data_IF_368637246889
#
_entry.id   IF_368637246889
#
_cell.length_a   1.000
_cell.length_b   1.000
_cell.length_c   1.000
_cell.angle_alpha   90.00
_cell.angle_beta   90.00
_cell.angle_gamma   90.00
#
_symmetry.space_group_name_H-M   'P 1'
#
loop_
_entity.id
_entity.type
_entity.pdbx_description
1 polymer ?
#
# COMPACT_ATOMS: atom_id res chain seq x y z
N UNK A 1 -161.79 53.57 -40.10
CA UNK A 1 -162.44 54.41 -39.35
C UNK A 1 -161.78 55.32 -38.06
N UNK A 2 -161.53 56.61 -39.19
CA UNK A 2 -162.18 57.70 -38.25
C UNK A 2 -161.91 58.20 -36.60
N UNK A 3 -161.39 59.67 -36.45
CA UNK A 3 -161.44 60.72 -37.09
C UNK A 3 -160.56 62.11 -36.41
N UNK A 4 -159.88 62.61 -37.03
CA UNK A 4 -159.67 64.20 -37.06
C UNK A 4 -160.21 64.45 -35.30
N UNK A 5 -158.77 65.13 -34.85
CA UNK A 5 -159.30 66.72 -34.49
C UNK A 5 -157.73 67.61 -34.41
N UNK A 6 -157.45 68.45 -34.86
CA UNK A 6 -156.82 69.64 -34.77
C UNK A 6 -156.63 69.93 -33.28
N UNK A 7 -155.32 70.24 -32.41
CA UNK A 7 -155.02 71.37 -31.46
C UNK A 7 -154.01 72.10 -31.80
N UNK A 8 -153.96 72.83 -31.87
CA UNK A 8 -152.81 74.26 -32.07
C UNK A 8 -151.41 74.30 -31.31
N UNK A 9 -150.47 74.78 -31.81
CA UNK A 9 -149.14 74.49 -31.80
C UNK A 9 -149.36 75.26 -30.19
N UNK A 10 -149.67 74.22 -29.07
CA UNK A 10 -148.69 75.08 -27.89
C UNK A 10 -147.49 75.33 -28.07
N UNK A 11 -147.13 76.63 -27.90
CA UNK A 11 -146.28 77.33 -27.43
C UNK A 11 -145.86 77.06 -25.79
N UNK A 12 -144.81 76.00 -26.34
CA UNK A 12 -143.55 75.57 -24.77
C UNK A 12 -143.33 77.21 -24.92
N UNK A 13 -143.66 77.17 -23.27
CA UNK A 13 -143.27 78.00 -22.47
C UNK A 13 -142.05 78.08 -22.83
N UNK A 14 -141.21 79.64 -22.70
CA UNK A 14 -140.01 79.60 -22.49
C UNK A 14 -139.55 78.98 -21.68
N UNK A 15 -140.18 78.77 -20.42
CA UNK A 15 -139.73 77.74 -18.89
C UNK A 15 -140.02 76.72 -19.39
N UNK A 16 -140.48 75.32 -20.45
CA UNK A 16 -140.18 74.21 -20.41
C UNK A 16 -139.02 73.64 -21.22
N UNK A 17 -139.13 74.81 -22.31
CA UNK A 17 -137.94 74.25 -22.99
C UNK A 17 -136.85 74.52 -22.09
N UNK A 18 -136.96 75.28 -21.26
CA UNK A 18 -135.44 75.76 -20.56
C UNK A 18 -135.26 75.06 -19.58
N UNK A 19 -136.30 73.91 -18.87
CA UNK A 19 -136.32 72.97 -18.19
C UNK A 19 -135.86 71.52 -18.44
N UNK A 20 -136.30 71.26 -20.14
CA UNK A 20 -135.78 70.17 -20.50
C UNK A 20 -134.01 70.22 -21.24
N UNK A 21 -134.11 71.53 -21.30
CA UNK A 21 -132.56 72.35 -21.94
C UNK A 21 -131.32 71.71 -20.26
N UNK A 22 -131.95 72.51 -19.37
CA UNK A 22 -130.98 72.30 -18.17
C UNK A 22 -131.34 70.91 -17.64
N UNK A 23 -132.39 69.58 -18.26
CA UNK A 23 -132.45 68.23 -17.35
C UNK A 23 -131.28 67.91 -18.48
N UNK A 24 -131.46 68.09 -19.91
CA UNK A 24 -130.49 67.71 -20.78
C UNK A 24 -128.97 67.98 -20.60
N UNK A 25 -128.61 69.01 -20.63
CA UNK A 25 -127.44 69.86 -19.92
C UNK A 25 -126.94 68.70 -18.46
N UNK A 26 -127.74 68.80 -17.53
CA UNK A 26 -127.51 67.71 -16.10
C UNK A 26 -127.21 66.39 -16.81
N UNK A 27 -128.18 66.03 -17.47
CA UNK A 27 -127.89 64.49 -17.96
C UNK A 27 -126.22 63.99 -18.82
N UNK A 28 -126.11 65.36 -19.47
CA UNK A 28 -124.83 65.41 -20.29
C UNK A 28 -123.67 65.32 -19.44
N UNK A 29 -123.81 66.00 -18.76
CA UNK A 29 -122.71 66.39 -17.55
C UNK A 29 -122.71 65.47 -16.59
N UNK A 30 -123.63 64.46 -16.08
CA UNK A 30 -123.49 63.67 -15.53
C UNK A 30 -122.67 61.91 -16.34
N UNK A 31 -123.31 62.14 -17.04
CA UNK A 31 -122.53 61.10 -18.27
C UNK A 31 -121.11 61.84 -18.97
N UNK A 32 -120.57 63.11 -18.69
CA UNK A 32 -119.31 63.09 -19.24
C UNK A 32 -118.65 62.99 -17.81
N UNK A 33 -119.23 63.03 -16.68
CA UNK A 33 -118.56 62.89 -15.02
C UNK A 33 -118.36 61.72 -15.05
N UNK A 34 -119.54 60.63 -15.08
CA UNK A 34 -119.81 59.26 -14.92
C UNK A 34 -118.35 58.75 -15.92
N UNK A 35 -117.95 59.13 -17.45
CA UNK A 35 -117.13 58.59 -18.53
C UNK A 35 -115.36 59.64 -17.67
N UNK A 36 -115.54 60.42 -17.60
CA UNK A 36 -114.00 61.38 -16.89
C UNK A 36 -113.99 60.31 -15.65
N UNK A 37 -114.53 59.88 -14.57
CA UNK A 37 -114.16 59.29 -14.05
C UNK A 37 -114.25 57.84 -13.68
N UNK A 38 -115.13 57.56 -14.70
CA UNK A 38 -114.50 55.96 -15.24
C UNK A 38 -113.42 55.70 -15.94
N UNK A 39 -112.73 56.80 -17.04
CA UNK A 39 -111.53 56.73 -17.55
C UNK A 39 -110.52 57.06 -16.28
N UNK A 40 -110.73 57.99 -15.85
CA UNK A 40 -109.71 58.05 -14.57
C UNK A 40 -109.01 56.94 -13.74
N UNK A 41 -110.39 55.95 -13.63
CA UNK A 41 -110.16 54.97 -12.64
C UNK A 41 -109.57 53.69 -13.50
N UNK A 42 -110.01 53.39 -14.55
CA UNK A 42 -109.35 53.07 -15.81
C UNK A 42 -108.09 53.28 -15.73
N UNK A 43 -107.57 53.94 -16.28
CA UNK A 43 -106.30 54.70 -16.04
C UNK A 43 -105.74 54.29 -15.08
N UNK A 44 -106.20 54.64 -13.71
CA UNK A 44 -105.62 54.55 -12.42
C UNK A 44 -104.93 53.11 -12.14
N UNK A 45 -106.41 51.83 -12.59
CA UNK A 45 -106.25 50.62 -12.39
C UNK A 45 -105.28 50.11 -12.93
N UNK A 46 -105.15 50.37 -14.71
CA UNK A 46 -103.74 50.01 -15.44
C UNK A 46 -102.83 50.27 -14.86
N UNK A 47 -102.25 51.29 -14.15
CA UNK A 47 -100.94 51.85 -13.66
C UNK A 47 -101.03 51.10 -12.67
N UNK A 48 -101.74 50.97 -11.99
CA UNK A 48 -101.71 50.39 -10.42
C UNK A 48 -101.50 48.59 -10.99
N UNK A 49 -101.93 47.96 -12.28
CA UNK A 49 -101.42 47.03 -12.40
C UNK A 49 -99.92 46.78 -13.64
N UNK A 50 -99.85 47.71 -13.99
CA UNK A 50 -98.31 48.31 -14.73
C UNK A 50 -97.22 48.20 -13.31
N UNK A 51 -97.38 49.00 -12.62
CA UNK A 51 -96.40 49.09 -11.28
C UNK A 51 -96.57 47.73 -10.51
N UNK A 52 -97.81 47.24 -10.42
CA UNK A 52 -97.13 45.60 -9.75
C UNK A 52 -97.18 44.99 -10.76
N UNK A 53 -96.77 44.71 -12.14
CA UNK A 53 -96.27 44.18 -12.89
C UNK A 53 -94.73 44.12 -12.49
N UNK A 54 -94.21 45.72 -12.43
CA UNK A 54 -93.04 46.14 -12.85
C UNK A 54 -92.22 45.70 -11.28
N UNK A 55 -93.06 45.45 -9.89
CA UNK A 55 -92.63 45.20 -8.70
C UNK A 55 -92.09 43.66 -8.35
N UNK A 56 -93.17 43.03 -9.19
CA UNK A 56 -93.26 41.78 -9.26
C UNK A 56 -92.05 41.03 -10.81
N UNK A 57 -92.25 41.99 -11.36
CA UNK A 57 -90.61 41.46 -12.15
C UNK A 57 -89.43 41.94 -11.39
N UNK A 58 -88.99 43.33 -10.88
CA UNK A 58 -88.33 43.54 -10.19
C UNK A 58 -88.16 42.52 -8.62
N UNK A 59 -89.00 41.76 -8.17
CA UNK A 59 -88.93 41.08 -7.14
C UNK A 59 -88.65 39.97 -7.52
N UNK A 60 -88.77 39.18 -8.66
CA UNK A 60 -88.09 37.88 -9.10
C UNK A 60 -86.94 38.33 -9.67
N UNK A 61 -86.40 39.29 -10.17
CA UNK A 61 -85.10 39.46 -10.87
C UNK A 61 -84.22 39.52 -8.64
N UNK A 62 -84.57 40.41 -8.02
CA UNK A 62 -83.83 40.22 -7.16
C UNK A 62 -83.89 38.92 -6.21
N UNK A 63 -84.87 37.75 -6.46
CA UNK A 63 -84.76 36.32 -5.83
C UNK A 63 -83.51 35.92 -7.58
N UNK A 64 -83.03 36.06 -8.18
CA UNK A 64 -82.59 35.49 -8.93
C UNK A 64 -80.87 35.77 -8.79
N UNK A 65 -80.86 37.12 -8.22
CA UNK A 65 -79.96 37.71 -8.32
C UNK A 65 -79.44 37.36 -6.56
N UNK A 66 -79.95 37.17 -5.83
CA UNK A 66 -79.95 36.21 -4.38
C UNK A 66 -79.47 34.90 -4.40
N UNK A 67 -80.10 34.05 -5.39
CA UNK A 67 -79.76 32.81 -6.01
C UNK A 67 -78.54 32.52 -6.67
N UNK A 68 -78.25 33.91 -7.59
CA UNK A 68 -76.82 33.71 -8.26
C UNK A 68 -75.82 34.30 -7.22
N UNK A 69 -75.90 34.60 -5.85
CA UNK A 69 -74.83 35.32 -5.17
C UNK A 69 -74.87 34.11 -4.26
N UNK A 70 -76.04 33.42 -3.56
CA UNK A 70 -75.92 32.12 -2.72
C UNK A 70 -74.75 30.74 -4.06
N UNK A 71 -74.97 30.44 -4.72
CA UNK A 71 -74.12 29.05 -5.84
C UNK A 71 -72.81 30.04 -5.73
N UNK A 72 -72.61 31.91 -6.21
CA UNK A 72 -71.44 32.27 -5.90
C UNK A 72 -70.29 32.33 -4.48
N UNK A 73 -71.34 32.49 -3.11
CA UNK A 73 -70.91 32.19 -2.07
C UNK A 73 -70.60 30.82 -1.96
N UNK A 74 -71.22 29.54 -2.11
CA UNK A 74 -71.26 28.38 -2.54
C UNK A 74 -70.24 27.69 -3.08
N UNK A 75 -69.91 28.18 -4.31
CA UNK A 75 -68.39 28.01 -5.05
C UNK A 75 -67.35 28.74 -4.26
N UNK A 76 -67.36 29.89 -3.69
CA UNK A 76 -66.07 30.86 -3.09
C UNK A 76 -66.07 29.67 -1.75
N UNK A 77 -66.85 28.73 -0.43
CA UNK A 77 -66.76 28.58 0.08
C UNK A 77 -66.07 27.11 0.00
N UNK A 78 -66.66 26.41 -1.47
CA UNK A 78 -65.97 25.35 -1.93
C UNK A 78 -64.43 25.30 -2.26
N UNK A 79 -64.11 26.87 -2.65
CA UNK A 79 -63.26 26.94 -2.98
C UNK A 79 -61.83 27.35 -2.06
N UNK A 80 -62.90 27.78 -0.74
CA UNK A 80 -61.59 27.88 0.56
C UNK A 80 -61.41 26.90 1.12
N UNK A 81 -62.56 25.88 1.17
CA UNK A 81 -62.32 24.57 1.71
C UNK A 81 -61.38 23.78 0.54
N UNK A 82 -61.12 23.72 -0.55
CA UNK A 82 -60.26 23.10 -1.45
C UNK A 82 -58.73 23.75 -0.88
N UNK A 83 -58.33 24.97 -0.92
CA UNK A 83 -57.73 25.68 -0.51
C UNK A 83 -56.90 25.35 0.87
N UNK A 84 -57.63 24.85 2.09
CA UNK A 84 -57.81 24.55 3.04
C UNK A 84 -57.35 22.84 3.27
N UNK A 85 -58.07 22.45 2.17
CA UNK A 85 -57.31 21.16 2.50
C UNK A 85 -55.73 20.81 1.02
N UNK A 86 -55.50 21.64 0.83
CA UNK A 86 -54.07 21.34 -0.25
C UNK A 86 -52.92 22.22 0.78
N UNK A 87 -53.19 22.91 1.61
CA UNK A 87 -52.96 23.88 2.62
C UNK A 87 -52.86 22.60 3.82
N UNK A 88 -53.18 21.46 4.38
CA UNK A 88 -53.11 20.84 5.17
C UNK A 88 -52.21 19.58 4.38
N UNK A 89 -52.43 19.10 3.48
CA UNK A 89 -51.73 18.26 2.86
C UNK A 89 -50.30 18.84 2.72
N UNK A 90 -50.12 20.27 2.36
CA UNK A 90 -48.58 20.77 1.97
C UNK A 90 -47.75 20.41 3.36
N UNK A 91 -48.25 21.11 5.10
CA UNK A 91 -47.97 20.87 5.89
C UNK A 91 -47.89 19.08 6.31
N UNK A 92 -48.24 18.57 5.94
CA UNK A 92 -47.97 16.94 6.38
C UNK A 92 -47.31 16.74 5.23
N UNK A 93 -46.66 17.08 3.75
CA UNK A 93 -45.72 16.81 3.51
C UNK A 93 -44.26 17.37 4.14
N UNK A 94 -44.36 18.43 4.20
CA UNK A 94 -43.24 19.29 4.92
C UNK A 94 -43.06 18.65 6.38
N UNK A 95 -43.72 18.43 7.33
CA UNK A 95 -42.98 17.53 8.64
C UNK A 95 -42.85 16.25 8.05
N UNK A 96 -43.81 15.36 7.48
CA UNK A 96 -43.77 13.93 7.87
C UNK A 96 -42.66 13.70 6.54
N UNK A 97 -41.93 14.49 6.08
CA UNK A 97 -41.39 14.10 4.52
C UNK A 97 -39.95 14.41 4.44
N UNK A 98 -39.87 16.28 4.28
CA UNK A 98 -39.03 16.90 3.44
C UNK A 98 -38.15 17.58 5.14
N UNK A 99 -38.44 17.78 6.24
CA UNK A 99 -37.87 18.45 7.54
C UNK A 99 -36.84 16.61 7.91
N UNK A 100 -37.62 15.40 7.89
CA UNK A 100 -37.03 14.30 7.92
C UNK A 100 -35.64 14.35 7.03
N UNK A 101 -35.97 14.31 5.48
CA UNK A 101 -34.93 14.82 4.38
C UNK A 101 -33.87 15.75 4.75
N UNK A 102 -34.21 16.85 5.34
CA UNK A 102 -33.39 18.25 5.62
C UNK A 102 -31.92 17.44 6.78
N UNK A 103 -32.85 16.51 7.85
CA UNK A 103 -32.47 16.11 8.85
C UNK A 103 -30.77 14.81 8.45
N UNK A 104 -31.67 14.62 7.93
CA UNK A 104 -30.67 13.58 7.17
C UNK A 104 -29.75 14.34 6.22
N UNK A 105 -29.86 14.59 5.48
CA UNK A 105 -28.73 15.45 4.96
C UNK A 105 -27.74 16.01 6.09
N UNK A 106 -28.42 16.68 6.74
CA UNK A 106 -27.37 17.22 8.00
C UNK A 106 -26.29 16.21 8.91
N UNK A 107 -27.15 15.05 8.95
CA UNK A 107 -26.54 14.41 9.14
C UNK A 107 -25.27 13.19 8.33
N UNK A 108 -26.13 12.78 7.23
CA UNK A 108 -24.82 12.74 5.93
C UNK A 108 -23.66 13.41 6.07
N UNK A 109 -23.82 14.50 5.85
CA UNK A 109 -22.90 15.69 5.52
C UNK A 109 -22.15 16.06 6.68
N UNK A 110 -22.49 15.63 7.99
CA UNK A 110 -21.23 15.56 9.45
C UNK A 110 -20.80 14.34 9.45
N UNK A 111 -21.38 12.70 8.60
CA UNK A 111 -20.50 11.73 8.67
C UNK A 111 -19.65 11.96 7.66
N UNK A 112 -19.68 12.57 6.24
CA UNK A 112 -18.96 12.19 5.53
C UNK A 112 -17.14 13.62 5.96
N UNK A 113 -18.07 14.71 6.46
CA UNK A 113 -16.74 15.89 6.72
C UNK A 113 -16.08 14.88 8.08
N UNK A 114 -16.73 14.55 8.99
CA UNK A 114 -15.58 13.42 10.13
C UNK A 114 -14.79 12.48 8.86
N UNK A 115 -15.64 11.70 7.89
CA UNK A 115 -14.65 10.88 7.53
C UNK A 115 -13.48 11.37 6.55
N UNK A 116 -13.88 12.54 6.47
CA UNK A 116 -12.77 13.28 5.59
C UNK A 116 -11.28 14.14 6.15
N UNK A 117 -11.99 14.20 7.11
CA UNK A 117 -10.85 14.41 8.41
C UNK A 117 -10.56 13.10 9.06
N UNK A 118 -10.70 12.52 9.02
CA UNK A 118 -10.09 10.97 8.96
C UNK A 118 -8.99 10.51 8.34
N UNK A 119 -9.31 11.12 6.96
CA UNK A 119 -8.64 10.35 6.05
C UNK A 119 -7.12 11.52 5.40
N UNK A 120 -7.54 12.59 6.38
CA UNK A 120 -6.29 13.83 6.33
C UNK A 120 -5.20 13.49 7.44
N UNK A 121 -5.78 13.02 8.68
CA UNK A 121 -5.46 12.98 9.60
C UNK A 121 -4.50 11.34 9.20
N UNK A 122 -5.16 10.40 9.35
CA UNK A 122 -4.70 8.82 8.87
C UNK A 122 -3.48 9.07 8.15
N UNK A 123 -3.50 9.60 6.67
CA UNK A 123 -2.62 9.64 5.93
C UNK A 123 -1.39 10.74 6.07
N UNK A 124 -1.73 11.84 7.09
CA UNK A 124 -0.23 12.33 7.57
C UNK A 124 -0.03 12.09 8.58
N UNK A 125 -0.52 11.19 9.54
CA UNK A 125 0.02 10.84 10.93
C UNK A 125 0.67 9.40 10.61
N UNK A 126 0.06 8.48 9.51
CA UNK A 126 0.19 6.91 9.74
C UNK A 126 1.03 6.52 7.67
N UNK A 127 0.47 7.21 6.93
CA UNK A 127 0.51 7.03 5.77
C UNK A 127 1.96 7.67 4.92
N UNK A 128 1.88 8.62 5.04
CA UNK A 128 2.97 9.48 5.00
C UNK A 128 4.20 9.59 5.29
N UNK A 129 4.44 9.19 6.45
CA UNK A 129 5.47 8.93 7.16
C UNK A 129 6.07 7.42 7.20
N UNK A 130 5.03 6.47 6.69
CA UNK A 130 5.36 5.39 6.49
C UNK A 130 5.94 4.62 5.24
N UNK A 131 5.47 5.36 4.15
CA UNK A 131 5.71 6.00 2.83
C UNK A 131 7.06 5.97 2.87
N UNK A 132 7.57 7.36 3.14
CA UNK A 132 8.98 8.00 3.36
C UNK A 132 9.50 7.24 4.23
N UNK A 133 9.26 6.55 5.05
CA UNK A 133 9.96 4.92 5.59
C UNK A 133 10.16 3.95 4.64
N UNK A 134 9.54 3.60 4.26
CA UNK A 134 9.72 2.43 2.91
C UNK A 134 11.04 3.15 2.23
N UNK A 135 10.31 4.43 1.45
CA UNK A 135 11.60 4.78 0.87
C UNK A 135 12.98 5.43 1.28
N UNK A 136 13.22 5.66 2.63
CA UNK A 136 14.46 5.45 3.23
C UNK A 136 15.12 4.21 3.16
N UNK A 137 14.39 3.38 4.07
CA UNK A 137 14.82 2.04 3.83
C UNK A 137 15.01 1.19 2.85
N UNK A 138 14.57 1.18 1.91
CA UNK A 138 14.57 0.89 0.33
C UNK A 138 16.05 1.43 -0.28
N UNK A 139 16.35 3.01 -0.01
CA UNK A 139 17.48 3.74 -0.41
C UNK A 139 18.64 3.16 0.39
N UNK A 140 18.75 2.97 1.96
CA UNK A 140 19.68 2.33 2.84
C UNK A 140 19.95 0.83 2.17
N UNK A 141 18.97 -0.18 1.77
CA UNK A 141 18.71 -1.51 1.36
C UNK A 141 19.89 -1.60 0.08
N UNK A 142 19.46 -0.84 -0.85
CA UNK A 142 19.82 -0.57 -2.51
C UNK A 142 21.76 -0.54 -1.92
N UNK A 143 21.86 0.75 -1.23
CA UNK A 143 23.05 1.06 -1.21
C UNK A 143 23.71 -0.23 -0.38
N UNK A 144 23.54 -0.57 0.51
CA UNK A 144 23.96 -1.88 0.60
C UNK A 144 24.56 -3.17 0.15
N UNK A 145 23.20 -3.35 -0.56
CA UNK A 145 23.21 -4.05 -1.78
C UNK A 145 24.24 -3.74 -2.73
N UNK A 146 24.43 -2.33 -3.13
CA UNK A 146 25.48 -2.64 -4.06
C UNK A 146 26.81 -2.55 -3.72
N UNK A 147 27.23 -2.05 -2.58
CA UNK A 147 28.07 -2.56 -1.82
C UNK A 147 28.67 -3.50 -1.57
N UNK A 148 27.99 -4.42 -1.14
CA UNK A 148 28.19 -6.17 -1.11
C UNK A 148 28.26 -6.48 -2.61
N UNK A 149 27.35 -6.14 -3.49
CA UNK A 149 27.61 -6.77 -4.81
C UNK A 149 28.93 -6.67 -5.50
N UNK A 150 29.42 -5.16 -5.02
CA UNK A 150 30.86 -4.62 -5.88
C UNK A 150 31.87 -5.84 -4.58
N UNK A 151 31.76 -6.03 -3.47
CA UNK A 151 32.54 -6.58 -2.73
C UNK A 151 32.58 -8.25 -3.11
N UNK A 152 31.77 -8.63 -3.58
CA UNK A 152 31.66 -9.82 -4.39
C UNK A 152 31.65 -9.73 -5.73
N UNK A 153 32.17 -8.95 -6.29
CA UNK A 153 32.64 -8.79 -7.34
C UNK A 153 34.00 -9.08 -7.71
N UNK A 154 34.81 -9.44 -8.43
CA UNK A 154 36.59 -10.24 -8.54
C UNK A 154 36.60 -8.62 -9.54
N UNK A 155 38.29 -8.24 -8.94
CA UNK A 155 38.63 -6.98 -9.81
C UNK A 155 39.95 -7.77 -10.61
N UNK A 156 40.19 -6.68 -11.63
CA UNK A 156 40.97 -6.84 -12.17
C UNK A 156 42.87 -7.34 -11.73
N UNK A 157 43.12 -8.15 -11.46
CA UNK A 157 44.37 -8.44 -10.39
C UNK A 157 44.45 -9.26 -8.72
N UNK A 158 42.66 -9.17 -8.79
CA UNK A 158 43.06 -9.69 -7.39
C UNK A 158 43.42 -9.51 -6.11
N UNK A 159 43.42 -8.19 -5.89
CA UNK A 159 44.17 -7.38 -5.01
C UNK A 159 43.50 -5.90 -4.16
N UNK A 160 42.13 -5.96 -4.56
CA UNK A 160 41.21 -4.66 -3.77
C UNK A 160 41.51 -4.99 -2.70
N UNK A 161 41.57 -4.17 -1.63
CA UNK A 161 41.43 -4.47 -0.02
C UNK A 161 39.79 -4.40 0.07
N UNK A 162 39.42 -5.26 1.18
CA UNK A 162 37.95 -5.46 1.49
C UNK A 162 36.97 -6.45 0.40
N UNK A 163 38.11 -6.51 -0.74
CA UNK A 163 36.84 -7.19 -1.69
C UNK A 163 36.98 -8.68 -1.25
N UNK A 164 35.78 -9.44 -1.18
CA UNK A 164 35.63 -10.65 -0.58
C UNK A 164 36.27 -11.78 -1.69
N UNK A 165 35.55 -11.57 -3.21
CA UNK A 165 35.84 -12.39 -4.05
C UNK A 165 37.85 -12.35 -4.84
N UNK A 166 38.10 -11.51 -4.60
CA UNK A 166 39.48 -11.04 -3.86
C UNK A 166 39.98 -12.08 -3.66
N UNK A 167 39.76 -11.73 -2.62
CA UNK A 167 40.29 -12.50 -1.22
C UNK A 167 40.13 -13.72 -1.28
N UNK A 168 39.46 -14.83 -2.02
CA UNK A 168 39.43 -16.18 -1.98
C UNK A 168 40.09 -16.03 -3.35
N UNK A 169 40.65 -15.28 -3.93
CA UNK A 169 41.14 -15.76 -5.07
C UNK A 169 42.44 -15.85 -4.72
N UNK A 170 42.90 -14.76 -3.86
CA UNK A 170 44.40 -14.85 -3.32
C UNK A 170 44.60 -16.01 -2.30
N UNK A 171 43.85 -16.73 -1.61
CA UNK A 171 43.73 -17.40 -0.50
C UNK A 171 43.69 -18.59 -1.72
N UNK A 172 43.51 -19.20 -2.87
CA UNK A 172 43.45 -19.60 -3.66
C UNK A 172 44.66 -19.98 -4.76
N UNK A 173 45.41 -18.92 -4.74
CA UNK A 173 46.74 -18.35 -5.43
C UNK A 173 47.59 -18.88 -4.17
N UNK A 174 47.31 -18.78 -2.60
CA UNK A 174 48.28 -18.67 -1.49
C UNK A 174 48.36 -20.61 -1.78
N UNK A 175 47.25 -21.09 -1.67
CA UNK A 175 47.37 -22.94 -1.15
C UNK A 175 48.28 -23.38 -2.60
N UNK A 176 47.71 -23.13 -3.75
CA UNK A 176 48.65 -23.31 -5.01
C UNK A 176 49.96 -23.50 -4.83
N UNK A 177 50.35 -22.01 -4.18
CA UNK A 177 52.13 -22.14 -4.09
C UNK A 177 52.44 -22.62 -2.79
N UNK A 178 51.52 -22.81 -1.96
CA UNK A 178 52.40 -23.75 -0.83
C UNK A 178 52.19 -25.04 -1.26
N UNK A 179 50.97 -25.69 -2.04
CA UNK A 179 51.06 -27.13 -2.52
C UNK A 179 52.73 -27.58 -3.26
N UNK A 180 52.76 -26.22 -4.01
CA UNK A 180 53.58 -26.15 -4.79
C UNK A 180 55.16 -26.18 -4.44
N UNK A 181 55.00 -25.76 -3.61
CA UNK A 181 56.57 -25.46 -2.44
C UNK A 181 56.31 -26.79 -1.69
N UNK A 182 55.25 -27.21 -1.02
CA UNK A 182 55.31 -28.27 -0.22
C UNK A 182 55.37 -29.88 -1.31
N UNK A 183 55.19 -29.93 -2.10
CA UNK A 183 55.73 -30.62 -3.41
C UNK A 183 57.51 -30.80 -3.53
N UNK A 184 58.20 -29.40 -3.94
CA UNK A 184 59.74 -29.23 -4.05
C UNK A 184 59.99 -29.97 -2.38
N UNK A 185 59.33 -29.63 -1.30
CA UNK A 185 59.99 -30.26 -0.33
C UNK A 185 60.11 -32.05 -0.40
N UNK A 186 58.93 -31.99 -0.33
CA UNK A 186 58.47 -33.55 -1.02
C UNK A 186 59.64 -34.36 -1.61
N UNK A 187 59.66 -33.45 -2.71
CA UNK A 187 61.10 -34.29 -3.71
C UNK A 187 62.39 -34.25 -3.16
N UNK A 188 62.88 -33.06 -2.58
CA UNK A 188 63.79 -32.51 -1.41
C UNK A 188 64.01 -34.35 -0.22
N UNK A 189 63.06 -34.33 0.56
CA UNK A 189 62.88 -35.11 1.38
C UNK A 189 63.25 -37.01 0.62
N UNK A 190 62.42 -36.89 -0.45
CA UNK A 190 62.94 -38.14 -0.94
C UNK A 190 64.33 -38.59 -1.66
N UNK A 191 64.71 -37.42 -2.31
CA UNK A 191 66.15 -37.53 -2.43
C UNK A 191 67.38 -37.39 -1.63
N UNK A 192 67.32 -36.68 -0.26
CA UNK A 192 67.85 -36.85 1.25
C UNK A 192 67.69 -38.39 1.80
N UNK A 193 66.59 -39.16 1.59
CA UNK A 193 66.29 -40.26 2.11
C UNK A 193 66.89 -41.45 1.48
N UNK A 194 67.22 -41.09 -0.18
CA UNK A 194 68.00 -41.71 -1.25
C UNK A 194 68.99 -41.60 -1.10
N UNK A 195 69.55 -40.25 -0.72
CA UNK A 195 71.37 -40.25 -0.15
C UNK A 195 71.84 -41.25 0.83
N UNK A 196 71.16 -40.99 1.56
CA UNK A 196 71.05 -41.52 2.85
C UNK A 196 71.30 -43.00 2.68
N UNK A 197 70.39 -43.99 2.10
CA UNK A 197 70.18 -45.22 1.63
C UNK A 197 71.04 -45.42 0.65
N UNK A 198 71.52 -45.06 0.17
CA UNK A 198 72.83 -45.05 -0.79
C UNK A 198 74.51 -45.12 0.49
N UNK A 199 74.52 -44.37 1.47
CA UNK A 199 75.08 -44.02 1.75
C UNK A 199 75.43 -45.56 2.72
N UNK A 200 74.07 -45.38 3.22
CA UNK A 200 73.71 -47.08 4.20
C UNK A 200 74.19 -48.14 3.16
N UNK A 201 73.86 -48.31 1.73
CA UNK A 201 73.89 -49.29 0.95
C UNK A 201 74.99 -49.75 -0.04
N UNK A 202 75.92 -48.62 0.16
CA UNK A 202 77.30 -49.93 -0.35
C UNK A 202 76.84 -51.11 0.49
N UNK A 203 76.65 -52.78 0.05
CA UNK A 203 76.87 -53.52 0.74
C UNK A 203 77.88 -54.07 1.05
N UNK A 204 77.93 -54.35 2.52
CA UNK A 204 79.51 -54.11 3.00
C UNK A 204 80.53 -55.08 2.27
N UNK A 205 81.53 -55.22 1.95
CA UNK A 205 82.62 -55.65 1.36
C UNK A 205 82.29 -56.77 0.68
N UNK A 206 81.83 -56.87 -0.38
CA UNK A 206 81.28 -58.20 -0.76
C UNK A 206 79.68 -58.33 -1.00
N UNK A 207 78.97 -57.32 -1.12
CA UNK A 207 77.52 -57.72 -1.44
C UNK A 207 76.46 -58.52 -0.46
N UNK A 208 77.14 -58.85 0.27
CA UNK A 208 76.43 -59.14 1.39
C UNK A 208 75.50 -58.23 2.40
N UNK A 209 74.43 -58.84 2.01
CA UNK A 209 73.17 -57.87 3.11
C UNK A 209 72.75 -57.96 4.41
N UNK A 210 73.57 -59.02 4.94
CA UNK A 210 73.78 -59.51 6.72
C UNK A 210 74.84 -59.10 7.19
N UNK A 211 75.85 -58.23 6.95
CA UNK A 211 76.74 -57.37 7.33
C UNK A 211 76.28 -55.62 7.30
N UNK A 212 74.97 -55.53 7.75
CA UNK A 212 74.63 -53.82 7.61
C UNK A 212 75.15 -53.41 6.55
N UNK A 213 75.05 -51.54 7.04
CA UNK A 213 75.33 -50.89 5.91
C UNK A 213 76.75 -50.38 5.96
N UNK A 214 76.95 -49.65 4.21
CA UNK A 214 78.38 -49.66 4.38
C UNK A 214 79.60 -48.89 4.90
N UNK A 215 78.56 -48.16 6.00
CA UNK A 215 79.62 -47.86 6.79
C UNK A 215 79.92 -48.54 8.37
N UNK A 216 78.61 -49.35 8.18
CA UNK A 216 78.48 -50.48 9.44
C UNK A 216 79.44 -51.92 8.89
N UNK A 217 79.64 -51.84 7.67
CA UNK A 217 80.47 -52.91 7.22
C UNK A 217 81.61 -52.02 6.85
N UNK A 218 81.94 -51.47 6.85
CA UNK A 218 83.41 -50.64 7.39
C UNK A 218 84.02 -50.89 8.37
N UNK A 219 83.05 -50.73 9.59
CA UNK A 219 82.81 -50.58 10.81
C UNK A 219 83.32 -51.85 10.79
N UNK A 220 82.78 -52.60 10.56
CA UNK A 220 82.98 -54.50 10.70
C UNK A 220 84.60 -54.57 9.97
N UNK A 221 84.42 -54.38 9.13
CA UNK A 221 85.68 -54.96 8.62
C UNK A 221 87.11 -54.35 9.45
N UNK A 222 87.19 -53.01 9.76
CA UNK A 222 88.02 -52.62 10.96
C UNK A 222 88.25 -53.33 12.14
N UNK A 223 86.47 -53.44 13.10
CA UNK A 223 86.87 -54.34 13.94
C UNK A 223 87.21 -55.88 13.40
N UNK A 224 86.73 -56.73 12.77
CA UNK A 224 87.91 -57.56 12.37
C UNK A 224 89.05 -57.52 12.34
N UNK A 225 89.90 -56.68 11.36
CA UNK A 225 91.55 -55.88 11.10
C UNK A 225 91.48 -55.85 12.31
N UNK A 226 91.34 -55.30 13.82
CA UNK A 226 91.52 -54.86 14.76
C UNK A 226 91.94 -56.33 15.60
N UNK A 227 90.77 -57.35 15.27
CA UNK A 227 90.54 -58.76 15.95
C UNK A 227 92.18 -59.17 15.59
N UNK A 228 92.41 -59.01 14.54
CA UNK A 228 94.01 -59.82 13.53
C UNK A 228 94.96 -59.48 13.55
N UNK A 229 94.67 -57.96 14.45
CA UNK A 229 96.08 -57.28 15.01
C UNK A 229 96.38 -58.04 16.26
N UNK A 230 95.30 -58.79 17.34
CA UNK A 230 95.62 -59.16 18.38
C UNK A 230 95.77 -60.34 18.60
N UNK A 231 95.82 -61.04 17.17
CA UNK A 231 96.48 -62.20 17.46
C UNK A 231 98.01 -63.15 17.62
N UNK A 232 97.86 -64.37 18.11
CA UNK A 232 99.21 -64.63 18.62
C UNK A 232 100.63 -64.45 17.87
N UNK A 233 100.26 -63.96 16.17
CA UNK A 233 101.68 -64.13 15.52
C UNK A 233 101.80 -62.69 15.04
N UNK A 234 101.52 -61.82 15.76
CA UNK A 234 101.51 -60.32 15.40
C UNK A 234 102.95 -59.81 15.04
N UNK A 235 103.62 -59.70 14.49
CA UNK A 235 105.29 -59.64 14.31
C UNK A 235 105.51 -57.86 14.02
N UNK A 236 104.62 -56.56 14.44
CA UNK A 236 104.78 -55.41 14.32
C UNK A 236 104.44 -54.66 15.57
N UNK A 237 105.29 -53.23 16.27
CA UNK A 237 104.67 -52.53 16.96
C UNK A 237 103.20 -51.88 16.69
N UNK A 238 102.51 -52.29 16.71
CA UNK A 238 100.59 -52.16 15.54
C UNK A 238 100.05 -51.22 17.05
N UNK A 239 100.52 -50.93 18.12
CA UNK A 239 99.73 -49.86 19.09
C UNK A 239 99.04 -48.79 18.46
N UNK A 240 99.72 -47.75 17.67
CA UNK A 240 99.35 -46.50 17.29
C UNK A 240 98.44 -46.43 15.72
N UNK A 241 98.71 -48.09 15.02
CA UNK A 241 98.15 -48.68 13.73
C UNK A 241 96.58 -49.04 14.42
N UNK A 242 96.32 -50.22 15.75
CA UNK A 242 95.21 -50.15 16.35
C UNK A 242 94.44 -49.11 17.08
N UNK A 243 95.18 -48.02 17.37
CA UNK A 243 94.50 -46.83 17.52
C UNK A 243 93.59 -46.33 16.47
N UNK A 244 94.68 -46.33 15.47
CA UNK A 244 94.03 -45.73 14.44
C UNK A 244 92.77 -46.20 13.57
N UNK A 245 92.68 -47.58 13.56
CA UNK A 245 91.79 -48.64 13.16
C UNK A 245 90.13 -48.17 14.29
N UNK A 246 90.56 -48.22 15.65
CA UNK A 246 89.60 -48.14 16.32
C UNK A 246 89.04 -46.97 15.94
N UNK A 247 89.68 -45.50 15.87
CA UNK A 247 89.45 -44.24 15.93
C UNK A 247 88.38 -43.91 14.38
N UNK A 248 88.73 -45.33 13.36
CA UNK A 248 87.96 -45.48 12.02
C UNK A 248 86.70 -46.10 12.33
N UNK A 249 86.50 -47.13 13.10
CA UNK A 249 85.38 -47.64 13.07
C UNK A 249 84.55 -47.14 13.95
N UNK A 250 84.85 -46.08 15.04
CA UNK A 250 83.94 -45.24 15.71
C UNK A 250 83.72 -44.43 15.01
N UNK A 251 84.66 -44.04 14.15
CA UNK A 251 83.84 -42.75 13.02
C UNK A 251 82.66 -43.44 12.39
N UNK A 252 83.14 -44.62 11.36
CA UNK A 252 81.94 -45.42 10.70
C UNK A 252 80.93 -45.45 11.27
N UNK A 253 80.67 -46.07 12.79
CA UNK A 253 79.45 -46.26 13.24
C UNK A 253 78.66 -45.01 13.53
N UNK A 254 79.49 -44.00 14.24
CA UNK A 254 79.16 -42.23 14.35
C UNK A 254 78.61 -41.99 12.87
N UNK A 255 78.64 -42.49 12.02
CA UNK A 255 78.74 -42.41 10.46
C UNK A 255 77.18 -42.93 10.25
N UNK A 256 77.33 -44.01 10.82
CA UNK A 256 75.68 -44.71 10.38
C UNK A 256 74.88 -44.51 11.24
N UNK A 257 75.01 -44.17 12.60
CA UNK A 257 73.92 -43.55 13.15
C UNK A 257 73.45 -42.41 12.88
N UNK A 258 74.34 -41.54 12.44
CA UNK A 258 74.21 -40.17 11.77
C UNK A 258 73.19 -40.49 10.58
N UNK A 259 73.39 -41.16 9.35
CA UNK A 259 72.52 -41.08 7.98
C UNK A 259 71.44 -42.03 8.43
N UNK A 260 71.54 -42.95 9.60
CA UNK A 260 69.68 -43.84 10.25
C UNK A 260 69.28 -42.41 10.81
N UNK A 261 69.60 -40.99 11.52
CA UNK A 261 68.91 -40.20 12.17
C UNK A 261 68.53 -39.11 11.09
N UNK A 262 69.21 -39.07 10.03
CA UNK A 262 68.95 -38.54 8.32
C UNK A 262 67.51 -39.18 7.78
N UNK A 263 67.47 -40.12 7.82
CA UNK A 263 67.22 -40.89 7.15
C UNK A 263 65.56 -41.06 8.00
N UNK A 264 65.75 -41.00 9.40
CA UNK A 264 64.76 -41.04 10.45
C UNK A 264 63.54 -39.61 9.69
N UNK A 265 64.24 -38.38 10.27
CA UNK A 265 64.30 -37.06 10.05
C UNK A 265 63.71 -36.95 8.32
N UNK A 266 64.39 -36.96 7.33
CA UNK A 266 63.81 -37.50 5.86
C UNK A 266 62.54 -37.93 5.46
N UNK A 267 62.37 -39.30 6.54
CA UNK A 267 60.95 -39.74 6.54
C UNK A 267 59.64 -38.95 7.22
N UNK A 268 60.26 -38.63 8.25
CA UNK A 268 59.65 -37.46 8.99
C UNK A 268 59.36 -35.94 8.13
N UNK A 269 59.84 -35.53 7.70
CA UNK A 269 60.14 -34.63 6.92
C UNK A 269 58.87 -35.06 5.69
N UNK A 270 59.17 -35.88 4.87
CA UNK A 270 58.17 -36.42 4.26
C UNK A 270 56.56 -37.21 4.27
N UNK A 271 56.74 -37.01 5.83
CA UNK A 271 55.26 -37.24 6.34
C UNK A 271 54.42 -36.23 6.49
N UNK A 272 54.92 -35.16 7.25
CA UNK A 272 54.61 -33.59 7.27
C UNK A 272 54.71 -33.05 5.83
N UNK A 273 55.38 -32.76 4.68
CA UNK A 273 55.00 -32.22 3.60
C UNK A 273 53.94 -33.05 2.90
N UNK A 274 53.37 -34.34 2.88
CA UNK A 274 52.04 -35.02 2.19
C UNK A 274 50.79 -34.21 3.59
N UNK A 275 51.28 -34.27 4.27
CA UNK A 275 50.14 -33.89 5.54
C UNK A 275 49.62 -32.60 5.26
N UNK A 276 50.48 -31.87 4.96
CA UNK A 276 50.58 -30.21 4.26
C UNK A 276 49.89 -30.04 2.92
N UNK A 277 50.19 -30.97 1.80
CA UNK A 277 49.82 -30.89 0.88
C UNK A 277 48.31 -31.53 0.56
N UNK A 278 48.06 -32.61 1.66
CA UNK A 278 46.29 -32.65 1.55
C UNK A 278 46.03 -31.57 2.62
N UNK A 279 46.12 -30.80 3.07
CA UNK A 279 45.87 -29.42 4.11
C UNK A 279 45.74 -28.22 2.82
N UNK A 280 46.70 -28.06 1.93
CA UNK A 280 46.23 -26.97 1.01
C UNK A 280 45.52 -27.69 -0.75
N UNK A 281 45.21 -29.03 -0.36
CA UNK A 281 43.92 -29.75 -1.23
C UNK A 281 42.63 -29.25 -0.87
N UNK A 282 42.75 -29.21 0.65
CA UNK A 282 41.29 -28.70 1.04
C UNK A 282 41.06 -27.56 1.41
N UNK A 283 41.86 -26.65 1.51
CA UNK A 283 41.98 -25.32 1.56
C UNK A 283 41.91 -24.67 0.25
N UNK A 284 42.31 -25.20 -1.06
CA UNK A 284 41.82 -25.11 -2.59
C UNK A 284 40.41 -25.09 -2.83
N UNK A 285 40.14 -26.48 -2.17
CA UNK A 285 38.53 -26.68 -2.90
C UNK A 285 37.99 -25.79 -1.39
N UNK A 286 38.04 -25.46 -0.59
CA UNK A 286 37.03 -24.20 0.45
C UNK A 286 37.27 -23.01 -0.03
N UNK A 287 38.22 -22.45 -0.96
CA UNK A 287 38.38 -21.48 -1.96
C UNK A 287 37.26 -21.56 -2.88
N UNK A 288 37.89 -22.55 -3.26
CA UNK A 288 36.88 -22.38 -4.93
C UNK A 288 35.36 -22.13 -4.49
N UNK A 289 34.66 -23.01 -3.56
CA UNK A 289 33.49 -22.76 -3.16
C UNK A 289 33.15 -22.00 -2.54
N UNK A 290 34.17 -20.78 -1.96
CA UNK A 290 33.65 -19.60 -1.81
C UNK A 290 33.56 -18.22 -2.75
N UNK A 291 34.29 -19.02 -3.85
CA UNK A 291 34.57 -17.77 -4.71
C UNK A 291 33.17 -18.33 -5.26
N UNK A 292 32.47 -19.32 -6.07
CA UNK A 292 30.91 -19.96 -6.59
C UNK A 292 30.13 -19.34 -6.08
N UNK A 293 30.05 -19.83 -4.38
CA UNK A 293 29.10 -18.84 -3.25
C UNK A 293 28.89 -17.39 -3.40
N UNK A 294 29.82 -16.66 -3.72
CA UNK A 294 30.28 -14.78 -4.14
C UNK A 294 30.05 -14.98 -5.23
N UNK A 295 29.82 -15.58 -6.45
CA UNK A 295 29.40 -15.59 -7.51
C UNK A 295 27.87 -15.68 -7.92
N UNK A 296 27.48 -16.84 -7.05
CA UNK A 296 25.87 -17.38 -6.58
C UNK A 296 24.79 -15.93 -6.26
N UNK A 297 25.70 -15.52 -5.21
CA UNK A 297 25.47 -14.35 -3.78
C UNK A 297 25.06 -13.54 -5.34
N UNK A 298 26.35 -12.44 -5.84
CA UNK A 298 26.45 -11.53 -6.39
C UNK A 298 25.30 -11.75 -7.70
N UNK A 299 24.84 -13.18 -8.73
CA UNK A 299 23.81 -13.13 -9.25
C UNK A 299 22.44 -12.86 -8.60
N UNK A 300 22.15 -13.19 -7.67
CA UNK A 300 20.97 -13.31 -7.03
C UNK A 300 20.76 -11.62 -6.39
N UNK A 301 21.57 -11.25 -5.74
CA UNK A 301 21.63 -9.39 -5.65
C UNK A 301 21.52 -8.69 -7.01
N UNK A 302 22.19 -8.84 -8.32
CA UNK A 302 21.99 -8.49 -9.31
C UNK A 302 21.29 -8.55 -10.29
N UNK A 303 19.84 -9.37 -9.33
CA UNK A 303 19.13 -10.33 -10.84
C UNK A 303 18.23 -9.06 -11.39
N UNK A 304 18.20 -8.86 -12.98
CA UNK A 304 17.28 -8.19 -13.62
C UNK A 304 16.14 -8.40 -13.84
N UNK A 305 15.80 -9.89 -13.58
CA UNK A 305 14.77 -10.63 -13.88
C UNK A 305 13.42 -10.16 -13.10
N UNK A 306 12.27 -9.34 -13.45
CA UNK A 306 11.19 -9.33 -13.30
C UNK A 306 10.39 -10.08 -12.27
N UNK A 307 10.41 -11.05 -12.60
CA UNK A 307 9.30 -12.25 -12.04
C UNK A 307 10.29 -13.28 -10.29
N UNK A 308 11.21 -12.78 -10.89
CA UNK A 308 12.64 -12.83 -9.29
C UNK A 308 14.01 -12.02 -9.56
N UNK A 309 13.23 -10.75 -9.04
CA UNK A 309 14.21 -9.62 -8.90
C UNK A 309 15.34 -9.62 -7.55
N UNK A 310 16.44 -8.88 -7.82
CA UNK A 310 17.15 -8.79 -6.96
C UNK A 310 16.95 -8.11 -6.28
N UNK A 311 18.31 -7.65 -4.89
CA UNK A 311 17.80 -6.81 -4.21
C UNK A 311 18.13 -5.34 -5.08
N UNK A 312 18.36 -5.14 -6.00
CA UNK A 312 19.26 -3.83 -6.37
C UNK A 312 17.81 -3.55 -7.41
N UNK A 313 16.75 -4.55 -8.08
CA UNK A 313 16.06 -3.65 -8.63
C UNK A 313 14.71 -4.07 -8.44
N UNK A 314 14.59 -4.68 -6.95
CA UNK A 314 13.60 -4.65 -6.17
C UNK A 314 13.34 -3.68 -5.50
N UNK A 315 14.43 -3.01 -5.01
CA UNK A 315 14.51 -1.86 -4.73
C UNK A 315 14.03 -0.40 -5.11
N UNK A 316 14.57 -0.42 -6.49
CA UNK A 316 14.36 0.53 -7.79
C UNK A 316 12.70 0.19 -7.79
N UNK A 317 12.11 -1.06 -7.85
CA UNK A 317 10.59 -1.41 -8.12
C UNK A 317 10.10 -0.66 -7.14
N UNK A 318 9.95 -0.44 -5.66
CA UNK A 318 9.74 -0.10 -4.77
C UNK A 318 10.25 1.33 -4.75
N UNK A 319 10.93 1.88 -5.53
CA UNK A 319 10.99 3.18 -4.65
C UNK A 319 10.15 3.87 -6.28
N UNK A 320 9.88 3.56 -6.76
CA UNK A 320 8.92 3.71 -8.41
C UNK A 320 7.39 3.07 -7.39
N UNK A 321 7.30 2.12 -6.84
CA UNK A 321 5.95 2.13 -6.05
C UNK A 321 5.47 3.34 -5.07
N UNK A 322 5.86 3.28 -4.04
CA UNK A 322 6.58 4.86 -3.20
C UNK A 322 5.96 5.63 -3.98
N UNK A 323 6.87 6.24 -5.19
CA UNK A 323 7.05 7.51 -5.67
C UNK A 323 5.12 7.63 -5.90
N UNK A 324 4.52 6.59 -6.81
CA UNK A 324 3.27 6.45 -7.13
C UNK A 324 2.05 6.86 -6.46
N UNK A 325 2.63 6.24 -4.89
CA UNK A 325 1.70 6.51 -3.89
C UNK A 325 1.93 7.73 -2.81
N UNK A 326 2.88 8.66 -3.02
CA UNK A 326 3.02 9.79 -2.99
C UNK A 326 2.47 10.88 -3.95
N UNK A 327 2.47 10.55 -4.91
CA UNK A 327 1.95 11.28 -6.01
C UNK A 327 0.13 11.17 -5.96
N UNK A 328 -0.37 10.04 -5.60
CA UNK A 328 -1.58 9.56 -5.00
C UNK A 328 -2.11 10.64 -3.62
N UNK A 329 -1.18 10.85 -3.07
CA UNK A 329 -1.19 11.25 -1.54
C UNK A 329 -1.20 12.99 -1.91
N UNK A 330 0.00 13.57 -2.53
CA UNK A 330 0.36 14.88 -2.69
C UNK A 330 -0.19 15.41 -3.73
N UNK A 331 -0.60 14.81 -4.54
CA UNK A 331 -1.04 15.07 -6.29
C UNK A 331 0.54 15.66 -7.02
N UNK A 332 0.04 15.67 -7.99
CA UNK A 332 1.03 16.40 -8.94
C UNK A 332 0.79 18.01 -8.46
N UNK A 333 2.21 18.25 -8.34
CA UNK A 333 2.87 19.42 -8.21
C UNK A 333 2.39 20.40 -9.63
N UNK A 334 1.77 21.33 -9.23
CA UNK A 334 0.89 22.27 -10.47
C UNK A 334 0.35 21.79 -10.95
N UNK A 335 -0.77 20.87 -10.94
CA UNK A 335 -1.16 19.99 -11.73
C UNK A 335 -2.97 20.04 -10.61
N UNK A 336 -3.84 21.07 -11.07
CA UNK A 336 -5.02 21.08 -10.45
C UNK A 336 -6.05 19.87 -10.77
N UNK A 337 -5.95 19.02 -11.52
CA UNK A 337 -6.81 18.04 -11.94
C UNK A 337 -6.50 16.97 -11.79
N UNK A 338 -5.02 17.03 -11.29
CA UNK A 338 -4.69 15.80 -10.10
C UNK A 338 -4.19 16.16 -8.57
N UNK A 339 -5.06 16.68 -7.73
CA UNK A 339 -4.82 17.29 -6.21
C UNK A 339 -3.59 16.54 -5.24
N UNK A 340 -4.17 15.15 -5.47
CA UNK A 340 -3.97 14.15 -4.53
C UNK A 340 -5.02 14.05 -3.61
N UNK A 341 -4.35 12.83 -2.71
CA UNK A 341 -5.85 12.66 -1.65
C UNK A 341 -6.05 13.51 -0.69
N UNK A 342 -4.76 14.19 -0.20
CA UNK A 342 -5.02 14.97 0.94
C UNK A 342 -5.53 16.40 0.67
N UNK A 343 -5.63 17.38 -0.50
CA UNK A 343 -6.08 18.06 -1.22
C UNK A 343 -7.96 17.39 -1.36
N UNK A 344 -7.43 16.62 -1.86
CA UNK A 344 -9.24 16.07 -2.51
C UNK A 344 -9.74 16.08 -1.43
N UNK A 345 -9.67 15.73 0.01
CA UNK A 345 -10.19 15.47 1.23
C UNK A 345 -10.26 16.75 1.74
N UNK A 346 -9.53 17.62 2.08
CA UNK A 346 -9.47 19.14 2.59
C UNK A 346 -11.15 19.75 1.44
N UNK A 347 -10.62 19.86 0.63
CA UNK A 347 -11.39 20.57 -0.84
C UNK A 347 -13.18 19.49 -0.16
N UNK A 348 -13.27 18.28 0.27
CA UNK A 348 -14.80 17.43 0.56
C UNK A 348 -15.18 18.00 1.73
N UNK A 349 -14.26 18.40 2.59
CA UNK A 349 -14.42 18.74 3.95
C UNK A 349 -14.88 20.32 3.72
N UNK A 350 -14.47 21.15 2.91
CA UNK A 350 -15.09 22.57 2.61
C UNK A 350 -16.59 22.16 1.57
N UNK A 351 -16.83 21.34 0.80
CA UNK A 351 -17.67 21.18 0.32
C UNK A 351 -19.08 20.42 1.49
N UNK A 352 -18.51 19.67 2.45
CA UNK A 352 -19.75 19.10 2.98
C UNK A 352 -19.98 20.33 4.01
N UNK A 353 -18.87 21.62 4.67
CA UNK A 353 -19.29 22.14 5.62
C UNK A 353 -20.46 22.96 5.01
N UNK A 354 -20.05 23.85 3.57
CA UNK A 354 -21.41 24.22 2.57
C UNK A 354 -23.10 23.55 2.35
N UNK A 355 -22.61 21.80 2.38
CA UNK A 355 -23.82 21.00 2.24
C UNK A 355 -24.48 21.41 3.91
N UNK A 356 -24.02 21.09 4.77
CA UNK A 356 -24.27 21.21 5.97
C UNK A 356 -24.95 22.64 6.14
N UNK A 357 -23.83 23.34 6.02
CA UNK A 357 -25.04 25.39 6.12
C UNK A 357 -26.13 25.25 5.14
N UNK A 358 -26.19 24.29 3.79
CA UNK A 358 -27.18 24.90 2.72
C UNK A 358 -28.22 23.35 3.35
N UNK A 359 -28.39 22.61 4.35
CA UNK A 359 -29.17 21.68 4.72
C UNK A 359 -29.96 22.40 5.78
N UNK A 360 -29.16 23.47 6.58
CA UNK A 360 -29.46 24.04 8.19
C UNK A 360 -30.23 24.94 7.38
N UNK A 361 -30.04 25.81 6.66
CA UNK A 361 -30.66 26.83 6.16
C UNK A 361 -31.80 26.32 5.65
N UNK A 362 -31.66 25.09 4.53
CA UNK A 362 -33.59 24.59 4.10
C UNK A 362 -34.31 24.22 5.37
N UNK A 363 -33.44 23.83 6.41
CA UNK A 363 -34.56 23.01 7.48
C UNK A 363 -34.95 24.38 8.53
N UNK A 364 -34.32 25.59 7.97
CA UNK A 364 -34.77 25.93 8.72
C UNK A 364 -35.79 27.40 7.88
N UNK A 365 -35.83 27.47 6.98
CA UNK A 365 -36.84 27.50 5.69
C UNK A 365 -38.30 26.28 5.96
N UNK A 366 -37.93 25.16 6.17
CA UNK A 366 -38.92 24.80 6.60
C UNK A 366 -39.59 24.67 7.46
N UNK A 367 -39.09 24.88 8.60
CA UNK A 367 -39.46 25.94 10.28
C UNK A 367 -40.10 26.80 9.82
N UNK A 368 -39.40 27.75 9.03
CA UNK A 368 -40.07 29.32 8.61
C UNK A 368 -41.32 29.47 8.09
N UNK A 369 -41.61 28.24 6.97
CA UNK A 369 -42.52 28.02 5.99
C UNK A 369 -44.26 28.03 6.93
N UNK A 370 -44.36 29.14 7.42
CA UNK A 370 -45.94 28.97 7.65
C UNK A 370 -46.49 29.34 6.79
N UNK A 371 -46.96 28.37 5.98
CA UNK A 371 -48.15 28.53 4.36
C UNK A 371 -47.89 29.45 3.46
N UNK A 372 -47.96 28.68 1.97
CA UNK A 372 -48.07 29.18 0.94
C UNK A 372 -46.80 29.09 -0.09
N UNK A 373 -46.35 28.00 -0.99
CA UNK A 373 -46.55 28.01 -2.52
C UNK A 373 -46.47 26.14 -3.34
N UNK A 374 -47.01 26.07 -3.76
CA UNK A 374 -46.74 24.76 -4.46
C UNK A 374 -46.03 24.24 -5.12
N UNK A 375 -44.96 23.54 -5.07
CA UNK A 375 -44.07 23.33 -5.57
C UNK A 375 -43.43 22.08 -4.97
N UNK A 376 -44.01 21.36 -4.27
CA UNK A 376 -43.58 20.05 -2.82
C UNK A 376 -43.40 18.81 -3.27
N UNK A 377 -43.63 18.04 -4.54
CA UNK A 377 -43.21 16.50 -4.78
C UNK A 377 -42.03 16.67 -5.47
N UNK A 378 -41.36 17.51 -5.52
CA UNK A 378 -39.84 17.70 -6.66
C UNK A 378 -38.96 17.98 -5.55
N UNK A 379 -39.22 18.67 -4.62
CA UNK A 379 -38.07 19.10 -3.42
C UNK A 379 -38.01 18.09 -2.92
N UNK A 380 -39.26 17.53 -2.09
CA UNK A 380 -39.10 16.21 -1.41
C UNK A 380 -37.92 15.28 -1.68
N UNK A 381 -38.59 14.88 -3.31
CA UNK A 381 -37.70 13.63 -3.87
C UNK A 381 -36.55 13.74 -4.00
N UNK A 382 -36.11 15.58 -4.50
CA UNK A 382 -34.89 15.58 -4.26
C UNK A 382 -34.26 16.33 -3.34
N UNK A 383 -34.94 16.39 -1.91
CA UNK A 383 -33.92 16.41 -0.60
C UNK A 383 -33.78 14.85 -0.46
N UNK A 384 -34.87 13.84 -0.12
CA UNK A 384 -34.08 12.31 -0.75
C UNK A 384 -33.03 11.98 -1.07
N UNK A 385 -32.83 12.18 -2.09
CA UNK A 385 -32.07 11.54 -3.03
C UNK A 385 -30.45 12.54 -2.93
N UNK A 386 -30.68 13.57 -2.67
CA UNK A 386 -29.57 14.22 -1.96
C UNK A 386 -28.94 13.81 -0.69
N UNK A 387 -29.92 13.26 0.32
CA UNK A 387 -29.40 12.97 1.62
C UNK A 387 -29.15 11.37 1.21
N UNK A 388 -29.44 10.59 1.04
CA UNK A 388 -29.27 9.26 -0.19
C UNK A 388 -27.64 9.41 -0.67
N UNK A 389 -27.85 10.10 -1.22
CA UNK A 389 -26.16 10.37 -2.28
C UNK A 389 -24.97 10.92 -1.10
N UNK A 390 -25.39 11.69 -0.07
CA UNK A 390 -24.91 12.20 1.01
C UNK A 390 -24.47 10.53 2.12
N UNK A 391 -25.25 10.32 2.02
CA UNK A 391 -25.05 8.80 2.89
C UNK A 391 -24.27 7.53 2.26
N UNK A 392 -24.15 7.77 1.01
CA UNK A 392 -23.25 6.52 0.17
C UNK A 392 -21.94 7.45 -0.59
N UNK A 393 -22.01 8.73 -0.38
CA UNK A 393 -20.46 9.51 -0.20
C UNK A 393 -19.45 9.06 1.00
N UNK A 394 -20.55 9.21 2.17
CA UNK A 394 -20.52 8.88 3.72
C UNK A 394 -19.82 7.53 4.09
N UNK A 395 -20.35 6.43 3.32
CA UNK A 395 -20.07 5.05 3.55
C UNK A 395 -18.50 4.92 2.23
N UNK A 396 -18.64 5.20 1.27
CA UNK A 396 -17.42 5.55 0.63
C UNK A 396 -16.09 6.20 0.87
N UNK A 397 -16.36 6.86 1.43
CA UNK A 397 -15.49 7.60 2.41
C UNK A 397 -14.69 6.85 3.79
N UNK A 398 -15.99 6.40 4.31
CA UNK A 398 -15.16 5.74 5.90
C UNK A 398 -14.59 4.15 5.16
N UNK A 399 -14.95 3.77 3.70
CA UNK A 399 -14.01 2.80 3.09
C UNK A 399 -12.80 2.79 2.38
N UNK A 400 -12.62 4.58 1.92
CA UNK A 400 -11.78 4.94 1.43
C UNK A 400 -10.54 5.31 3.01
N UNK A 401 -10.87 6.10 4.21
CA UNK A 401 -10.27 5.87 5.26
C UNK A 401 -9.72 4.59 6.00
N UNK A 402 -10.39 3.59 5.55
CA UNK A 402 -9.96 2.04 5.96
C UNK A 402 -8.98 1.61 5.35
N UNK A 403 -9.04 1.90 3.88
CA UNK A 403 -8.55 1.27 2.45
C UNK A 403 -6.78 2.39 3.16
N UNK A 404 -6.85 3.19 3.44
CA UNK A 404 -5.58 4.79 3.70
C UNK A 404 -5.14 4.00 4.85
N UNK A 405 -5.75 3.09 5.96
CA UNK A 405 -5.30 2.96 7.26
C UNK A 405 -4.55 1.73 6.91
N UNK A 406 -5.46 0.51 6.09
CA UNK A 406 -4.68 -0.69 5.92
C UNK A 406 -3.34 -0.61 5.13
N UNK A 407 -3.17 0.33 3.99
CA UNK A 407 -2.05 0.76 2.79
C UNK A 407 -1.04 1.28 4.04
N UNK A 408 -1.09 2.02 5.25
CA UNK A 408 -0.09 3.03 5.66
C UNK A 408 0.46 1.46 7.22
N UNK A 409 -0.60 0.90 7.20
CA UNK A 409 0.08 -0.85 8.15
C UNK A 409 0.94 -1.69 7.26
N UNK A 410 0.55 -1.50 5.66
CA UNK A 410 1.38 -2.91 5.27
C UNK A 410 2.86 -1.46 4.76
N UNK A 411 2.71 0.11 4.40
CA UNK A 411 3.88 0.31 4.29
C UNK A 411 4.99 0.33 5.46
N UNK A 412 4.10 0.11 6.58
CA UNK A 412 4.83 0.05 8.16
C UNK A 412 5.53 -1.38 8.22
N UNK A 413 4.74 -2.42 7.66
CA UNK A 413 5.44 -3.61 7.57
C UNK A 413 6.98 -3.96 6.83
N UNK A 414 6.27 -3.06 5.26
CA UNK A 414 7.69 -2.94 4.57
C UNK A 414 8.83 -2.39 5.05
N UNK A 415 8.59 -1.33 5.95
CA UNK A 415 10.04 0.19 5.97
C UNK A 415 10.39 -1.75 6.57
N UNK A 416 10.22 -2.20 8.11
CA UNK A 416 10.28 -3.06 9.21
C UNK A 416 10.87 -4.18 8.15
N UNK A 417 10.51 -4.61 6.96
CA UNK A 417 11.27 -5.65 6.62
C UNK A 417 12.18 -5.40 5.71
N UNK A 418 11.99 -4.38 4.94
CA UNK A 418 13.67 -3.78 4.60
C UNK A 418 14.58 -2.99 5.14
N UNK A 419 14.54 -2.79 6.38
CA UNK A 419 15.39 -2.26 7.51
C UNK A 419 15.80 -3.90 8.12
N UNK A 420 15.23 -5.09 8.51
CA UNK A 420 15.78 -6.44 8.42
C UNK A 420 16.56 -6.80 7.26
N UNK A 421 16.14 -6.31 6.15
CA UNK A 421 17.00 -7.03 4.54
C UNK A 421 18.33 -6.24 4.78
N UNK A 422 18.68 -4.93 5.15
CA UNK A 422 19.62 -4.02 5.20
C UNK A 422 19.92 -4.20 6.24
N UNK A 423 20.02 -4.85 7.07
CA UNK A 423 20.79 -5.32 8.81
C UNK A 423 21.49 -6.88 7.78
N UNK A 424 20.54 -7.53 7.76
CA UNK A 424 20.99 -8.72 6.91
C UNK A 424 22.17 -8.51 5.76
N UNK A 425 21.57 -7.46 4.89
CA UNK A 425 23.22 -7.25 4.08
C UNK A 425 24.22 -6.87 4.48
N UNK A 426 24.05 -6.24 5.84
CA UNK A 426 25.77 -5.52 6.91
C UNK A 426 26.35 -6.55 7.16
N UNK A 427 25.44 -7.82 7.52
CA UNK A 427 25.98 -8.65 8.45
C UNK A 427 26.54 -9.49 7.67
N UNK A 428 26.25 -9.78 6.24
CA UNK A 428 26.82 -10.70 5.05
C UNK A 428 27.83 -9.86 4.91
N UNK A 429 28.18 -8.68 4.83
CA UNK A 429 29.33 -7.78 3.86
C UNK A 429 30.44 -7.97 5.35
N UNK A 430 29.82 -7.84 6.78
CA UNK A 430 31.13 -7.93 7.17
C UNK A 430 31.26 -9.07 7.75
N UNK A 431 30.32 -9.89 7.71
CA UNK A 431 31.03 -11.47 7.97
C UNK A 431 31.55 -12.15 6.90
N UNK A 432 31.60 -11.71 5.83
CA UNK A 432 32.48 -11.96 4.61
C UNK A 432 33.55 -11.40 4.24
N UNK A 433 33.58 -9.81 4.54
CA UNK A 433 34.69 -9.21 5.10
C UNK A 433 35.97 -9.72 5.85
N UNK A 434 35.30 -10.26 7.23
CA UNK A 434 36.28 -11.29 8.07
C UNK A 434 37.15 -12.28 7.72
N UNK A 435 36.83 -12.73 6.90
CA UNK A 435 37.55 -13.79 5.79
C UNK A 435 38.33 -13.46 4.12
N UNK A 436 38.38 -12.19 4.32
CA UNK A 436 39.14 -11.05 3.34
C UNK A 436 40.48 -11.12 4.08
N UNK A 437 41.94 -11.41 3.23
CA UNK A 437 43.24 -11.91 3.58
C UNK A 437 43.68 -10.50 4.24
N UNK A 438 43.47 -9.74 4.29
CA UNK A 438 43.62 -8.07 5.02
C UNK A 438 42.69 -8.32 6.58
N UNK A 439 41.85 -8.76 6.66
CA UNK A 439 40.59 -9.47 8.10
C UNK A 439 42.12 -10.62 8.49
N UNK A 440 42.40 -11.90 7.87
CA UNK A 440 42.97 -12.98 8.20
C UNK A 440 44.27 -12.70 8.32
N UNK A 441 45.02 -11.52 7.90
CA UNK A 441 46.87 -10.70 7.95
C UNK A 441 46.33 -10.64 9.47
N UNK A 442 45.35 -9.76 9.42
CA UNK A 442 45.45 -8.48 10.98
C UNK A 442 45.60 -9.34 11.72
N UNK A 443 44.53 -10.55 12.12
CA UNK A 443 44.84 -11.39 13.09
C UNK A 443 45.74 -12.62 13.07
N UNK A 444 46.86 -11.83 13.59
CA UNK A 444 48.47 -12.42 13.94
C UNK A 444 48.57 -14.01 14.55
N UNK A 445 47.28 -14.32 14.91
CA UNK A 445 47.39 -16.39 14.69
C UNK A 445 46.83 -16.86 13.94
N UNK A 446 47.86 -17.55 13.70
CA UNK A 446 47.49 -18.83 12.93
C UNK A 446 46.67 -19.94 13.49
N UNK A 447 46.44 -20.19 14.51
CA UNK A 447 45.08 -20.55 15.51
C UNK A 447 43.60 -20.53 15.26
N UNK A 448 43.64 -19.10 14.84
CA UNK A 448 42.40 -17.88 14.41
C UNK A 448 41.80 -18.38 12.91
N UNK A 449 42.82 -18.82 12.35
CA UNK A 449 42.78 -18.51 11.05
C UNK A 449 42.48 -20.05 10.89
N UNK A 450 43.41 -20.86 11.53
CA UNK A 450 42.14 -22.49 11.55
C UNK A 450 41.16 -22.77 12.04
N UNK A 451 40.68 -22.33 13.05
CA UNK A 451 39.54 -21.84 13.72
C UNK A 451 38.55 -21.18 12.92
N UNK A 452 38.84 -20.11 12.25
CA UNK A 452 37.62 -19.59 11.39
C UNK A 452 37.61 -20.64 10.09
N UNK A 453 38.39 -21.27 9.39
CA UNK A 453 37.79 -22.35 8.58
C UNK A 453 37.61 -23.54 9.02
N UNK A 454 37.32 -23.96 10.32
CA UNK A 454 37.07 -24.95 10.74
C UNK A 454 35.42 -24.51 11.21
N UNK A 455 34.78 -23.33 11.62
CA UNK A 455 33.94 -22.44 12.09
C UNK A 455 32.95 -22.53 10.84
N UNK A 456 33.82 -22.24 9.50
CA UNK A 456 33.23 -22.22 7.99
C UNK A 456 32.93 -23.69 7.60
N UNK A 457 33.01 -24.58 7.66
CA UNK A 457 32.66 -26.06 7.31
C UNK A 457 31.39 -26.51 8.37
N UNK A 458 31.45 -25.78 9.35
CA UNK A 458 30.16 -25.93 10.42
C UNK A 458 29.14 -24.64 9.87
N UNK A 459 29.36 -24.06 10.02
CA UNK A 459 28.30 -22.79 10.00
C UNK A 459 27.65 -22.37 8.88
N UNK A 460 28.20 -22.40 7.58
CA UNK A 460 27.79 -22.43 6.36
C UNK A 460 26.32 -23.62 6.12
N UNK A 461 27.20 -24.77 6.88
CA UNK A 461 25.52 -25.92 6.98
C UNK A 461 25.01 -25.22 8.06
N UNK A 462 25.30 -24.24 8.98
CA UNK A 462 23.90 -24.57 9.99
C UNK A 462 22.95 -23.48 9.54
N UNK A 463 23.73 -22.01 8.65
CA UNK A 463 22.98 -21.29 8.30
C UNK A 463 22.09 -21.44 7.33
N UNK A 464 22.36 -23.35 6.19
CA UNK A 464 21.48 -23.35 5.12
C UNK A 464 20.72 -23.72 5.98
N UNK A 465 20.68 -24.82 7.12
CA UNK A 465 19.83 -25.51 7.80
C UNK A 465 18.53 -24.95 8.94
N UNK A 466 19.00 -23.71 9.24
CA UNK A 466 18.24 -22.83 10.18
C UNK A 466 17.51 -22.31 9.13
N UNK A 467 18.18 -21.65 7.60
CA UNK A 467 16.80 -21.13 6.55
C UNK A 467 15.90 -22.27 6.09
N UNK A 468 16.66 -23.37 6.23
CA UNK A 468 15.83 -24.97 5.30
C UNK A 468 14.14 -25.04 6.59
N UNK A 469 14.71 -25.05 7.62
CA UNK A 469 13.81 -25.31 9.01
C UNK A 469 12.67 -24.11 9.05
N UNK A 470 13.06 -22.83 8.37
CA UNK A 470 12.31 -21.91 8.63
C UNK A 470 11.24 -21.85 7.19
N UNK A 471 11.72 -22.41 6.08
CA UNK A 471 10.78 -22.51 4.52
C UNK A 471 9.72 -24.05 5.42
N UNK A 472 10.38 -25.01 5.73
CA UNK A 472 9.18 -26.08 6.21
C UNK A 472 8.66 -25.89 7.26
N UNK A 473 8.55 -24.88 8.06
CA UNK A 473 8.24 -24.51 9.26
C UNK A 473 6.66 -23.16 8.49
N UNK A 474 6.54 -22.78 7.41
CA UNK A 474 5.63 -22.08 6.65
C UNK A 474 4.59 -22.50 5.61
N UNK A 475 5.40 -23.61 5.65
CA UNK A 475 4.18 -24.53 4.06
C UNK A 475 3.41 -25.94 5.61
#
# INVERSE_FOLDING_TARGET
>A
MTQSRATAPRLRSRSQTIALAILALLVTALLAFYTLVTARITGGSEQLKEGAGQASAGATQLKDGALTLADGAARADAGAEQVSVGAGKLLAGIQGKLAPGADKLQEGAGRLSAGALKIQNDVNAKLAPGVYKVDDGARKLSAGALQLSAALTPTPGANAENNLADGATRLFNGATQLKTGAGQLDAGAERLAAGTAQLKGYPGAGNDPTLGTGSAALAQGLQNLFEAADGPEGLVPLAVVKDKIRALRDGAQRLDAGAGQLQAGAGQLKSGTSALRDGTVKLDAGAARLTEGFSVLSGKLNSEDPASPGVVLGTRQLAEGTAKIRVGMDGVPGDPDRPGLLKATANLTEGTARLAEGATSLNNGIQGVAAADPGTPTLLDGSRALAEGAGRLSDGNDALADGSTRLAAGAEKLADGNDRLAAGTEQLHSGAAAVSPSGMLGTSDAGTAAALLGAMGVGSVGAFAVLRKLRLRRS
#
